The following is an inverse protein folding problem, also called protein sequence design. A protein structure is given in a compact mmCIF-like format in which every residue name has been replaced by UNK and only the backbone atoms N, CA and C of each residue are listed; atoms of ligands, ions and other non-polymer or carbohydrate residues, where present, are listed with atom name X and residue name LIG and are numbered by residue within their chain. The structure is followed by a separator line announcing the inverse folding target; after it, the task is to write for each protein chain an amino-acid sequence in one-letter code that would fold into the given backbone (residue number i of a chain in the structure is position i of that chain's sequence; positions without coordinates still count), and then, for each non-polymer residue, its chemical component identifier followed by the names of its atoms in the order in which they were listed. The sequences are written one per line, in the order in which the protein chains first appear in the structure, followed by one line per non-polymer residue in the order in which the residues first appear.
data_IF_531944997730
#
_entry.id   IF_531944997730
#
_cell.length_a   1.000
_cell.length_b   1.000
_cell.length_c   1.000
_cell.angle_alpha   90.00
_cell.angle_beta   90.00
_cell.angle_gamma   90.00
#
_symmetry.space_group_name_H-M   'P 1'
#
loop_
_entity.id
_entity.type
_entity.pdbx_description
1 polymer ?
#
# COMPACT_ATOMS: atom_id res chain seq x y z
N UNK A 1 -31.28 -6.34 -66.51
CA UNK A 1 -32.69 -5.76 -66.96
C UNK A 1 -32.82 -5.17 -65.39
N UNK A 2 -33.05 -3.80 -65.44
CA UNK A 2 -33.63 -3.37 -65.11
C UNK A 2 -34.62 -3.25 -64.05
N UNK A 3 -35.20 -2.25 -63.04
CA UNK A 3 -34.74 -0.77 -62.92
C UNK A 3 -35.32 -0.09 -61.49
N UNK A 4 -34.71 1.16 -61.17
CA UNK A 4 -35.32 2.04 -60.79
C UNK A 4 -36.31 2.20 -60.36
N UNK A 5 -37.12 3.32 -59.27
CA UNK A 5 -36.94 4.47 -59.08
C UNK A 5 -36.56 5.15 -57.68
N UNK A 6 -35.83 6.12 -58.04
CA UNK A 6 -36.44 7.63 -56.91
C UNK A 6 -36.64 8.80 -57.73
N UNK A 7 -37.30 9.66 -57.18
CA UNK A 7 -36.43 10.66 -57.11
C UNK A 7 -37.12 11.81 -55.66
N UNK A 8 -36.17 12.56 -55.29
CA UNK A 8 -36.68 13.86 -54.94
C UNK A 8 -36.92 14.21 -52.96
N UNK A 9 -36.30 14.90 -52.43
CA UNK A 9 -35.66 16.17 -52.67
C UNK A 9 -35.85 17.10 -51.92
N UNK A 10 -35.33 17.67 -50.65
CA UNK A 10 -35.35 19.32 -50.56
C UNK A 10 -34.78 19.78 -49.45
N UNK A 11 -33.43 20.52 -49.72
CA UNK A 11 -32.89 21.43 -48.60
C UNK A 11 -33.89 22.61 -48.11
N UNK A 12 -33.13 23.06 -47.08
CA UNK A 12 -33.25 24.20 -46.67
C UNK A 12 -32.98 24.35 -44.87
N UNK A 13 -31.51 25.07 -45.03
CA UNK A 13 -31.07 26.52 -44.83
C UNK A 13 -32.12 27.14 -43.63
N UNK A 14 -31.16 27.64 -42.84
CA UNK A 14 -31.23 28.75 -41.79
C UNK A 14 -31.40 29.93 -42.22
N UNK A 15 -32.03 30.88 -41.42
CA UNK A 15 -31.01 32.45 -40.96
C UNK A 15 -30.52 32.49 -39.93
N UNK A 16 -29.66 33.05 -39.12
CA UNK A 16 -28.85 34.13 -39.48
C UNK A 16 -29.46 35.46 -38.98
N UNK A 17 -28.73 36.64 -38.38
CA UNK A 17 -27.83 36.88 -37.69
C UNK A 17 -28.77 38.16 -36.84
N UNK A 18 -28.47 38.77 -35.39
CA UNK A 18 -26.91 39.58 -35.60
C UNK A 18 -27.02 40.14 -34.27
N UNK A 19 -25.71 39.89 -33.11
CA UNK A 19 -24.62 40.83 -33.77
C UNK A 19 -23.96 41.92 -31.96
N UNK A 20 -23.04 42.05 -31.72
CA UNK A 20 -22.53 42.56 -30.78
C UNK A 20 -21.36 42.00 -29.76
N UNK A 21 -19.82 41.89 -30.42
CA UNK A 21 -18.87 42.38 -30.16
C UNK A 21 -18.51 42.60 -27.97
N UNK A 22 -17.73 42.73 -27.63
CA UNK A 22 -16.19 41.84 -28.25
C UNK A 22 -15.19 41.69 -26.40
N UNK A 23 -14.05 41.13 -26.84
CA UNK A 23 -12.75 41.95 -25.87
C UNK A 23 -12.57 40.61 -24.95
N UNK A 24 -11.35 39.80 -25.24
CA UNK A 24 -10.32 39.89 -23.78
C UNK A 24 -10.16 38.59 -24.21
N UNK A 25 -8.81 37.38 -24.04
CA UNK A 25 -8.47 36.49 -23.62
C UNK A 25 -7.31 37.29 -22.56
N UNK A 26 -7.75 36.06 -21.41
CA UNK A 26 -6.35 35.87 -20.52
C UNK A 26 -6.00 34.59 -20.19
N UNK A 27 -4.36 34.30 -20.75
CA UNK A 27 -3.64 33.27 -20.19
C UNK A 27 -3.98 33.02 -18.49
N UNK A 28 -3.79 31.55 -18.45
CA UNK A 28 -3.05 30.85 -17.26
C UNK A 28 -3.54 31.68 -16.11
N UNK A 29 -4.05 30.30 -15.11
CA UNK A 29 -4.15 31.17 -13.81
C UNK A 29 -4.00 29.52 -13.20
N UNK A 30 -2.80 29.77 -12.15
CA UNK A 30 -2.97 28.46 -11.65
C UNK A 30 -4.22 28.04 -10.64
N UNK A 31 -4.80 26.62 -10.22
CA UNK A 31 -5.51 26.67 -9.07
C UNK A 31 -4.44 26.26 -8.07
N UNK A 32 -4.51 27.41 -7.17
CA UNK A 32 -4.71 27.70 -5.71
C UNK A 32 -5.54 27.35 -5.14
N UNK A 33 -5.99 26.23 -4.39
CA UNK A 33 -6.90 26.11 -3.74
C UNK A 33 -7.30 27.28 -2.70
N UNK A 34 -8.14 27.97 -2.84
CA UNK A 34 -8.23 28.66 -1.57
C UNK A 34 -9.08 28.13 -0.50
N UNK A 35 -8.30 27.81 0.36
CA UNK A 35 -9.05 27.62 1.96
C UNK A 35 -9.77 29.25 1.88
N UNK A 36 -10.88 29.48 2.90
CA UNK A 36 -11.36 30.54 2.88
C UNK A 36 -10.92 30.65 4.36
N UNK A 37 -10.19 31.88 4.44
CA UNK A 37 -9.70 32.84 5.80
C UNK A 37 -10.84 32.66 7.25
N UNK A 38 -12.38 32.55 6.67
CA UNK A 38 -13.01 33.44 7.18
C UNK A 38 -14.09 31.61 7.92
N UNK A 39 -13.37 30.47 7.69
CA UNK A 39 -13.50 29.84 9.24
C UNK A 39 -13.01 29.63 10.45
N UNK A 40 -12.26 30.08 10.29
CA UNK A 40 -11.71 29.94 12.23
C UNK A 40 -13.26 31.33 12.84
N UNK A 41 -13.09 32.15 12.56
CA UNK A 41 -14.15 32.91 13.36
C UNK A 41 -15.58 32.47 13.25
N UNK A 42 -15.89 31.60 12.63
CA UNK A 42 -17.41 31.17 12.58
C UNK A 42 -17.49 29.83 13.46
N UNK A 43 -16.86 29.50 13.86
CA UNK A 43 -16.17 28.29 14.42
C UNK A 43 -16.09 28.80 16.05
N UNK A 44 -14.86 29.44 15.96
CA UNK A 44 -15.45 30.30 17.59
C UNK A 44 -16.95 31.04 18.15
N UNK A 45 -17.60 31.39 16.98
CA UNK A 45 -18.72 32.10 17.73
C UNK A 45 -20.05 30.69 17.35
N UNK A 46 -19.49 30.03 16.59
CA UNK A 46 -20.45 28.71 17.56
C UNK A 46 -19.94 27.83 18.73
N UNK A 47 -18.71 27.59 19.11
CA UNK A 47 -18.29 27.19 20.19
C UNK A 47 -18.77 27.94 21.29
N UNK A 48 -19.18 29.10 21.20
CA UNK A 48 -19.27 30.28 22.21
C UNK A 48 -20.98 30.05 22.42
N UNK A 49 -21.52 30.17 21.28
CA UNK A 49 -23.15 30.14 21.17
C UNK A 49 -23.72 28.30 21.80
N UNK A 50 -23.01 28.07 21.56
CA UNK A 50 -23.47 26.41 22.34
C UNK A 50 -21.74 25.56 22.64
N UNK A 51 -22.00 25.96 23.88
CA UNK A 51 -20.68 25.44 24.52
C UNK A 51 -20.96 23.77 25.08
N UNK A 52 -20.00 22.78 24.56
CA UNK A 52 -19.68 21.54 24.56
C UNK A 52 -20.10 21.19 26.07
N UNK A 53 -21.72 20.70 26.58
CA UNK A 53 -21.34 20.38 27.94
C UNK A 53 -20.66 18.66 27.99
N UNK A 54 -20.56 18.59 29.23
CA UNK A 54 -19.96 17.15 29.85
C UNK A 54 -20.67 17.04 30.99
N UNK A 55 -20.28 15.64 30.63
CA UNK A 55 -21.54 14.86 31.84
C UNK A 55 -20.49 13.87 32.99
N UNK A 56 -20.59 13.37 33.81
CA UNK A 56 -18.98 12.61 34.43
C UNK A 56 -20.31 11.21 33.67
N UNK A 57 -19.20 9.98 33.15
CA UNK A 57 -19.18 8.59 33.06
C UNK A 57 -18.45 7.68 33.02
N UNK A 58 -18.64 6.95 33.63
CA UNK A 58 -17.67 5.90 34.07
C UNK A 58 -16.75 6.42 34.67
N UNK A 59 -16.42 7.83 35.58
CA UNK A 59 -15.48 7.90 36.29
C UNK A 59 -14.61 9.18 35.04
N UNK A 60 -14.85 9.50 33.91
CA UNK A 60 -14.34 10.46 32.46
C UNK A 60 -15.30 11.33 32.39
N UNK A 61 -14.89 12.45 32.03
CA UNK A 61 -15.52 13.47 31.81
C UNK A 61 -15.87 13.34 30.11
N UNK A 62 -17.50 13.04 30.31
CA UNK A 62 -17.64 13.33 28.55
C UNK A 62 -18.36 14.24 27.93
N UNK A 63 -18.43 14.60 26.68
CA UNK A 63 -18.70 15.54 25.55
C UNK A 63 -20.29 15.03 25.56
N UNK A 64 -21.46 15.74 26.09
CA UNK A 64 -22.86 15.65 25.72
C UNK A 64 -22.91 15.12 24.38
N UNK A 65 -23.81 13.98 23.87
CA UNK A 65 -23.82 13.20 22.55
C UNK A 65 -22.60 13.09 22.00
N UNK A 66 -21.56 12.58 22.95
CA UNK A 66 -20.36 11.91 22.36
C UNK A 66 -20.46 10.85 23.00
N UNK A 67 -20.36 9.16 22.65
CA UNK A 67 -19.93 8.04 22.86
C UNK A 67 -18.68 8.01 23.23
N UNK A 68 -18.55 7.92 25.06
CA UNK A 68 -17.52 7.48 25.32
C UNK A 68 -17.12 5.96 25.29
N UNK A 69 -15.75 5.45 24.84
CA UNK A 69 -15.39 4.25 24.77
C UNK A 69 -14.64 4.33 26.29
N UNK A 70 -15.21 3.57 27.33
CA UNK A 70 -14.26 3.04 28.36
C UNK A 70 -13.05 2.05 27.66
N UNK A 71 -11.65 2.71 28.07
CA UNK A 71 -10.61 2.29 27.58
C UNK A 71 -9.98 1.17 28.55
N UNK A 72 -10.15 -0.13 28.60
CA UNK A 72 -10.16 -0.90 29.52
C UNK A 72 -8.51 -0.56 29.45
N UNK A 73 -7.70 -1.04 30.50
CA UNK A 73 -6.13 -0.70 29.99
C UNK A 73 -5.95 -2.22 29.87
N UNK A 74 -4.82 -2.76 28.87
CA UNK A 74 -4.56 -3.93 28.86
C UNK A 74 -3.50 -4.53 30.07
N UNK A 75 -4.14 -5.75 30.26
CA UNK A 75 -3.37 -6.42 31.71
C UNK A 75 -2.21 -6.43 31.84
N UNK A 76 -1.29 -6.85 30.53
CA UNK A 76 -0.30 -6.88 29.88
C UNK A 76 -0.01 -5.85 28.70
N UNK A 77 1.22 -5.77 28.80
CA UNK A 77 2.15 -4.92 27.15
C UNK A 77 2.29 -5.84 26.01
N UNK A 78 1.72 -6.96 26.11
CA UNK A 78 1.82 -7.55 24.59
C UNK A 78 0.83 -7.37 23.55
N UNK A 79 1.31 -7.25 22.56
CA UNK A 79 0.00 -7.11 21.32
C UNK A 79 -0.93 -7.37 21.22
N UNK A 80 -1.34 -8.61 21.58
CA UNK A 80 -2.52 -9.32 21.27
C UNK A 80 -3.20 -8.95 22.51
N UNK A 81 -2.74 -8.65 23.84
CA UNK A 81 -3.73 -8.26 25.15
C UNK A 81 -3.74 -6.69 25.12
N UNK A 82 -3.18 -5.79 24.35
CA UNK A 82 -3.68 -4.32 23.92
C UNK A 82 -4.46 -4.57 22.62
N UNK A 83 -4.36 -5.21 21.87
CA UNK A 83 -5.54 -5.58 20.74
C UNK A 83 -6.63 -5.83 21.05
N UNK A 84 -6.72 -6.92 22.09
CA UNK A 84 -8.14 -7.03 22.62
C UNK A 84 -8.90 -5.36 23.48
N UNK A 85 -8.14 -5.19 24.21
CA UNK A 85 -7.59 -4.23 25.17
C UNK A 85 -8.97 -3.35 24.26
N UNK A 86 -8.82 -2.95 23.19
CA UNK A 86 -9.05 -1.65 22.53
C UNK A 86 -10.04 -1.88 21.48
N UNK A 87 -10.69 -3.82 20.93
CA UNK A 87 -11.24 -3.65 20.28
C UNK A 87 -12.72 -5.06 21.18
N UNK A 88 -13.63 -4.19 21.16
CA UNK A 88 -14.88 -5.09 21.72
C UNK A 88 -15.06 -6.44 21.20
N UNK A 89 -15.01 -6.40 20.05
CA UNK A 89 -15.40 -7.24 19.34
C UNK A 89 -13.78 -8.08 18.75
N UNK A 90 -12.76 -8.44 19.30
CA UNK A 90 -11.34 -8.35 18.44
C UNK A 90 -11.84 -9.50 17.67
N UNK A 91 -12.08 -10.94 18.68
CA UNK A 91 -12.71 -11.99 18.03
C UNK A 91 -12.96 -12.42 16.14
N UNK A 92 -14.29 -11.85 16.23
CA UNK A 92 -14.84 -11.75 15.09
C UNK A 92 -14.19 -10.75 13.92
N UNK A 93 -13.52 -9.66 14.53
CA UNK A 93 -12.48 -8.99 13.57
C UNK A 93 -11.53 -9.73 12.96
N UNK A 94 -10.98 -10.18 13.90
CA UNK A 94 -9.51 -11.02 13.95
C UNK A 94 -9.89 -12.35 12.93
N UNK A 95 -10.85 -12.81 13.15
CA UNK A 95 -11.23 -13.96 12.17
C UNK A 95 -11.42 -13.56 10.96
N UNK A 96 -12.63 -12.18 10.40
CA UNK A 96 -12.10 -12.02 9.34
C UNK A 96 -11.29 -11.39 8.30
N UNK A 97 -10.65 -10.72 9.33
CA UNK A 97 -9.00 -9.81 8.79
C UNK A 97 -8.31 -11.42 8.38
N UNK A 98 -8.32 -12.86 9.06
CA UNK A 98 -7.29 -13.64 8.81
C UNK A 98 -8.23 -14.66 7.75
N UNK A 99 -9.67 -14.91 8.15
CA UNK A 99 -10.52 -15.57 6.93
C UNK A 99 -9.58 -16.28 5.76
N UNK A 100 -9.42 -15.16 4.91
CA UNK A 100 -8.65 -15.88 3.51
C UNK A 100 -7.48 -16.51 3.63
N UNK A 101 -6.86 -16.26 4.88
CA UNK A 101 -5.70 -17.05 5.01
C UNK A 101 -6.04 -18.31 5.40
N UNK A 102 -6.95 -18.62 6.13
CA UNK A 102 -7.62 -19.55 6.88
C UNK A 102 -7.90 -20.59 5.72
N UNK A 103 -9.00 -20.25 4.50
CA UNK A 103 -9.68 -20.71 3.75
C UNK A 103 -7.88 -21.13 3.11
N UNK A 104 -7.41 -20.39 2.09
CA UNK A 104 -6.49 -20.70 1.61
C UNK A 104 -5.09 -21.87 1.94
N UNK A 105 -4.92 -22.07 3.22
CA UNK A 105 -4.37 -22.98 4.49
C UNK A 105 -4.69 -23.99 3.97
N UNK A 106 -6.23 -24.32 4.25
CA UNK A 106 -6.90 -25.21 4.24
C UNK A 106 -6.92 -26.16 3.06
N UNK A 107 -7.26 -25.12 1.78
CA UNK A 107 -7.19 -25.83 0.49
C UNK A 107 -5.62 -26.54 0.29
N UNK A 108 -4.99 -25.80 1.02
CA UNK A 108 -3.58 -25.85 0.05
C UNK A 108 -3.08 -27.44 0.86
N UNK A 109 -3.95 -27.59 2.35
CA UNK A 109 -3.19 -28.68 2.87
C UNK A 109 -4.02 -30.35 2.04
N UNK A 110 -5.54 -29.77 1.69
CA UNK A 110 -5.77 -30.57 0.81
C UNK A 110 -5.89 -30.98 -0.57
N UNK A 111 -5.08 -30.24 -0.90
CA UNK A 111 -4.70 -29.99 -2.21
C UNK A 111 -3.16 -30.69 -2.36
N UNK A 112 -2.51 -30.47 -1.32
CA UNK A 112 -0.89 -30.25 -1.13
C UNK A 112 -0.57 -29.53 -2.19
N UNK A 113 -0.96 -28.72 -2.13
CA UNK A 113 -0.94 -27.41 -3.14
C UNK A 113 -0.38 -26.16 -2.41
N UNK A 114 0.74 -25.32 -2.16
CA UNK A 114 1.16 -24.28 -1.20
C UNK A 114 1.06 -23.28 -1.87
N UNK A 115 0.61 -22.24 -1.95
CA UNK A 115 0.74 -20.59 -2.56
C UNK A 115 0.81 -19.90 -1.97
N UNK A 116 2.20 -19.26 -1.83
CA UNK A 116 2.30 -18.51 -0.73
C UNK A 116 3.06 -16.93 -1.52
N UNK A 117 3.10 -15.53 -0.50
CA UNK A 117 3.12 -14.69 -0.81
C UNK A 117 4.67 -14.41 -0.04
N UNK A 118 6.05 -14.21 -0.35
CA UNK A 118 6.94 -14.47 0.60
C UNK A 118 8.18 -13.52 -0.13
N UNK A 119 9.26 -13.08 0.43
CA UNK A 119 10.83 -12.41 -0.07
C UNK A 119 11.29 -13.96 -0.50
N UNK A 120 11.64 -14.28 -1.24
CA UNK A 120 12.92 -15.29 -1.71
C UNK A 120 13.80 -15.53 -1.14
N UNK A 121 14.06 -16.36 -0.44
CA UNK A 121 15.40 -16.82 0.80
C UNK A 121 14.73 -16.71 1.96
N UNK A 122 13.45 -16.54 2.75
CA UNK A 122 13.26 -16.47 3.62
C UNK A 122 12.36 -17.71 3.99
N UNK A 123 12.46 -18.22 5.39
CA UNK A 123 11.38 -19.40 5.86
C UNK A 123 10.35 -18.99 6.59
N UNK A 124 9.22 -17.88 6.20
CA UNK A 124 8.52 -18.05 6.69
C UNK A 124 7.44 -16.89 5.13
N UNK A 125 6.46 -17.34 5.26
CA UNK A 125 5.51 -16.69 4.22
C UNK A 125 4.98 -15.60 4.95
N UNK A 126 4.59 -14.33 4.04
CA UNK A 126 4.32 -13.09 4.64
C UNK A 126 2.28 -13.48 4.46
N UNK A 127 1.87 -14.07 3.30
CA UNK A 127 0.87 -14.17 3.10
C UNK A 127 0.36 -15.70 2.41
N UNK A 128 -0.61 -15.93 2.87
CA UNK A 128 -1.22 -17.47 2.56
C UNK A 128 -2.39 -16.92 1.13
N UNK A 129 -1.78 -17.16 -0.27
CA UNK A 129 -2.84 -17.09 -1.26
C UNK A 129 -3.83 -18.13 -1.68
N UNK A 130 -4.96 -17.72 -1.71
CA UNK A 130 -6.10 -19.13 -1.88
C UNK A 130 -6.72 -18.44 -3.58
N UNK A 131 -7.87 -18.98 -3.75
CA UNK A 131 -8.74 -19.16 -4.79
C UNK A 131 -9.08 -17.69 -5.27
N UNK A 132 -9.51 -16.98 -4.06
CA UNK A 132 -9.80 -15.39 -4.56
C UNK A 132 -8.69 -14.55 -4.26
N UNK A 133 -7.56 -14.73 -4.30
CA UNK A 133 -6.43 -13.87 -4.10
C UNK A 133 -6.43 -12.85 -5.53
N UNK A 134 -6.12 -11.86 -5.46
CA UNK A 134 -5.81 -11.06 -6.64
C UNK A 134 -4.27 -10.91 -7.41
N UNK A 135 -4.26 -11.56 -8.82
CA UNK A 135 -3.10 -11.02 -9.92
C UNK A 135 -3.19 -9.63 -9.86
N UNK A 136 -1.92 -9.12 -10.12
CA UNK A 136 -1.48 -8.16 -10.62
C UNK A 136 -1.95 -7.40 -11.90
N UNK A 137 -2.87 -8.70 -12.71
CA UNK A 137 -3.45 -8.01 -13.54
C UNK A 137 -4.80 -7.95 -13.52
N UNK A 138 -5.63 -8.14 -11.56
CA UNK A 138 -6.33 -7.92 -12.11
C UNK A 138 -7.81 -9.42 -11.46
N UNK A 139 -7.28 -9.95 -11.92
CA UNK A 139 -8.00 -11.44 -11.97
C UNK A 139 -7.79 -12.37 -10.99
N UNK A 140 -8.61 -13.02 -10.47
CA UNK A 140 -8.27 -13.74 -9.45
C UNK A 140 -7.39 -15.11 -9.39
N UNK A 141 -6.93 -15.57 -8.60
CA UNK A 141 -6.19 -17.17 -8.76
C UNK A 141 -6.84 -18.16 -9.73
N UNK A 142 -8.24 -18.36 -8.88
CA UNK A 142 -9.24 -19.33 -9.89
C UNK A 142 -9.39 -19.05 -11.24
N UNK A 143 -9.37 -17.70 -11.67
CA UNK A 143 -9.42 -16.87 -13.69
C UNK A 143 -7.87 -17.49 -13.81
N UNK A 144 -7.23 -18.32 -13.27
CA UNK A 144 -5.64 -18.73 -13.85
C UNK A 144 -5.32 -20.30 -14.09
N UNK A 145 -4.93 -20.55 -14.48
CA UNK A 145 -4.67 -21.78 -15.31
C UNK A 145 -4.23 -22.37 -14.05
N UNK A 146 -5.02 -23.76 -13.67
CA UNK A 146 -4.65 -24.61 -12.94
C UNK A 146 -3.11 -25.21 -12.71
N UNK A 147 -2.52 -25.30 -11.35
CA UNK A 147 -1.36 -26.14 -11.78
C UNK A 147 -1.56 -27.71 -11.73
N UNK A 148 -0.68 -28.03 -13.16
CA UNK A 148 -0.52 -29.37 -13.36
C UNK A 148 0.30 -30.85 -13.22
N UNK A 149 1.60 -29.76 -12.09
CA UNK A 149 2.75 -30.39 -11.70
C UNK A 149 3.90 -29.89 -12.47
N UNK A 150 3.58 -29.42 -13.13
CA UNK A 150 5.04 -28.75 -14.25
C UNK A 150 5.63 -27.78 -14.67
N UNK A 151 4.04 -26.74 -14.65
CA UNK A 151 4.00 -25.27 -15.28
C UNK A 151 4.17 -24.03 -13.37
N UNK A 152 4.77 -23.64 -12.98
CA UNK A 152 4.33 -22.78 -12.19
C UNK A 152 4.07 -21.39 -12.18
N UNK A 153 4.46 -21.40 -13.44
CA UNK A 153 3.56 -20.02 -14.06
C UNK A 153 2.15 -19.58 -14.38
N UNK A 154 1.41 -19.74 -13.36
CA UNK A 154 -0.11 -19.93 -14.08
C UNK A 154 -0.83 -18.90 -14.94
N UNK A 155 -0.88 -19.26 -16.06
CA UNK A 155 -1.28 -17.93 -17.17
C UNK A 155 -2.63 -17.94 -16.66
N UNK A 156 -3.01 -16.48 -17.09
CA UNK A 156 -4.65 -16.42 -16.79
C UNK A 156 -5.39 -16.67 -18.14
N UNK A 157 -6.29 -16.76 -17.56
CA UNK A 157 -7.18 -17.48 -18.39
C UNK A 157 -8.35 -16.60 -18.86
N UNK A 158 -8.38 -15.49 -18.06
CA UNK A 158 -9.43 -14.49 -19.06
C UNK A 158 -9.24 -13.66 -20.04
N UNK A 159 -10.29 -13.70 -21.07
CA UNK A 159 -9.72 -13.55 -22.19
C UNK A 159 -8.98 -11.98 -22.75
N UNK A 160 -7.82 -12.37 -23.58
CA UNK A 160 -6.87 -11.72 -23.85
C UNK A 160 -5.80 -10.88 -22.85
N UNK A 161 -5.99 -11.67 -21.58
CA UNK A 161 -5.13 -11.04 -20.38
C UNK A 161 -3.65 -11.58 -21.04
N UNK A 162 -2.54 -10.17 -20.69
CA UNK A 162 -1.41 -11.00 -21.10
C UNK A 162 -0.48 -10.86 -20.26
N UNK A 163 -0.74 -11.28 -18.98
CA UNK A 163 0.04 -11.15 -17.74
C UNK A 163 0.91 -13.25 -18.24
N UNK A 164 2.01 -13.10 -17.58
CA UNK A 164 2.87 -14.19 -17.89
C UNK A 164 2.75 -15.12 -16.71
N UNK A 165 2.03 -15.33 -15.73
CA UNK A 165 1.79 -15.37 -14.60
C UNK A 165 0.90 -15.14 -13.58
N UNK A 166 0.63 -15.86 -12.62
CA UNK A 166 0.28 -15.53 -11.16
C UNK A 166 1.06 -14.72 -10.25
N UNK A 167 0.39 -13.30 -10.33
CA UNK A 167 1.75 -12.82 -9.16
C UNK A 167 0.53 -12.18 -8.00
N UNK A 168 0.69 -12.64 -6.96
CA UNK A 168 -0.10 -11.98 -5.95
C UNK A 168 -0.32 -10.27 -5.96
N UNK A 169 -0.87 -9.45 -5.82
CA UNK A 169 -1.28 -8.49 -5.56
C UNK A 169 -2.25 -8.40 -4.37
N UNK A 170 -1.60 -7.73 -3.19
CA UNK A 170 -2.33 -7.36 -2.04
C UNK A 170 -4.07 -6.10 -2.69
N UNK A 171 -5.19 -6.99 -2.38
CA UNK A 171 -6.86 -6.16 -2.97
C UNK A 171 -7.05 -5.68 -1.80
N UNK A 172 -6.90 -5.95 -0.42
CA UNK A 172 -7.65 -5.38 0.51
C UNK A 172 -6.39 -4.34 1.32
N UNK A 173 -6.96 -2.99 2.23
CA UNK A 173 -6.06 -2.53 2.56
C UNK A 173 -5.45 -3.23 4.54
N UNK A 174 -6.06 -4.07 4.55
CA UNK A 174 -5.36 -4.88 5.81
C UNK A 174 -4.20 -5.86 5.52
N UNK A 175 -4.31 -6.30 4.36
CA UNK A 175 -3.46 -7.19 3.69
C UNK A 175 -2.19 -6.41 3.73
N UNK A 176 -1.99 -4.79 3.88
CA UNK A 176 -0.72 -4.03 4.08
C UNK A 176 -0.40 -2.97 5.17
N UNK A 177 -1.07 -3.41 5.96
CA UNK A 177 -1.47 -2.53 7.65
C UNK A 177 -2.16 -1.32 7.18
N UNK A 178 -2.80 -1.22 6.29
CA UNK A 178 -3.45 0.09 6.19
C UNK A 178 -5.03 -0.27 6.64
N UNK A 179 -5.14 -0.96 7.67
CA UNK A 179 -6.16 -1.50 8.47
C UNK A 179 -7.28 0.17 9.00
N UNK A 180 -6.72 1.15 9.00
CA UNK A 180 -7.77 2.50 9.42
C UNK A 180 -8.22 3.16 8.60
N UNK A 181 -8.03 2.84 6.83
CA UNK A 181 -8.62 3.03 5.44
C UNK A 181 -10.54 2.41 5.96
N UNK A 182 -10.64 0.90 6.35
CA UNK A 182 -12.09 0.49 6.46
C UNK A 182 -12.72 1.55 7.54
N UNK A 183 -12.01 2.27 8.62
CA UNK A 183 -12.65 3.03 9.35
C UNK A 183 -12.88 4.35 8.91
N UNK A 184 -13.01 4.62 7.73
CA UNK A 184 -13.07 6.23 7.10
C UNK A 184 -14.60 5.79 6.67
N UNK A 185 -15.36 7.18 7.18
CA UNK A 185 -16.92 6.90 6.50
C UNK A 185 -16.42 6.84 5.12
N UNK A 186 -17.65 6.49 4.40
CA UNK A 186 -17.71 6.56 3.20
C UNK A 186 -16.75 5.55 2.16
N UNK A 187 -15.78 5.07 3.09
CA UNK A 187 -14.75 3.94 2.51
C UNK A 187 -15.26 2.77 1.98
N UNK A 188 -15.25 2.92 0.14
CA UNK A 188 -15.70 1.33 0.07
C UNK A 188 -14.17 0.12 -0.37
N UNK A 189 -14.26 -0.56 0.64
CA UNK A 189 -13.47 -1.66 0.48
C UNK A 189 -12.99 -2.50 -0.78
N UNK A 190 -13.95 -2.40 -1.84
CA UNK A 190 -14.27 -2.88 -3.49
C UNK A 190 -13.27 -2.05 -4.12
N UNK A 191 -13.42 -0.79 -3.86
CA UNK A 191 -12.32 -0.18 -4.59
C UNK A 191 -11.48 0.27 -4.41
N UNK A 192 -10.76 -0.45 -3.46
CA UNK A 192 -9.32 -0.34 -3.10
C UNK A 192 -8.50 -1.10 -3.86
N UNK A 193 -7.38 -0.11 -4.23
CA UNK A 193 -6.47 -0.97 -5.13
C UNK A 193 -4.79 -0.22 -4.62
N UNK A 194 -4.13 -1.54 -4.44
CA UNK A 194 -2.55 -1.10 -4.04
C UNK A 194 -1.76 -0.40 -5.41
N UNK A 195 -1.20 0.53 -4.92
CA UNK A 195 -0.48 1.92 -5.44
C UNK A 195 0.60 1.36 -5.51
N UNK A 196 1.15 2.28 -7.02
CA UNK A 196 3.02 2.17 -6.91
C UNK A 196 3.11 3.70 -6.68
N UNK A 197 4.27 4.02 -6.30
CA UNK A 197 5.09 5.36 -5.81
C UNK A 197 4.86 6.63 -6.66
N UNK A 198 4.57 6.31 -7.93
CA UNK A 198 3.78 6.91 -9.01
C UNK A 198 2.48 7.21 -8.84
N UNK A 199 1.72 7.10 -8.12
CA UNK A 199 0.05 7.14 -7.63
C UNK A 199 -0.63 6.70 -8.20
N UNK A 200 -0.26 6.22 -9.46
CA UNK A 200 -1.70 4.65 -10.16
C UNK A 200 -1.91 3.77 -9.38
N UNK A 201 -2.39 3.26 -9.34
CA UNK A 201 -3.14 2.02 -9.05
C UNK A 201 -2.37 0.85 -10.01
N UNK A 202 -2.38 -0.75 -9.22
CA UNK A 202 -1.75 -1.65 -10.22
C UNK A 202 -2.15 -1.74 -11.23
N UNK A 203 -3.89 -1.86 -11.32
CA UNK A 203 -4.13 -2.53 -12.82
C UNK A 203 -4.08 -1.10 -14.04
N UNK A 204 -3.42 0.21 -13.56
CA UNK A 204 -2.76 0.69 -14.54
C UNK A 204 -1.15 0.48 -14.86
N UNK A 205 -0.85 0.08 -14.30
CA UNK A 205 0.27 -1.09 -14.99
C UNK A 205 0.12 -1.95 -15.52
N UNK A 206 0.78 -2.43 -17.01
CA UNK A 206 0.56 -3.73 -18.03
C UNK A 206 1.28 -4.77 -17.14
N UNK A 207 0.50 -5.90 -17.16
CA UNK A 207 1.07 -6.94 -16.06
C UNK A 207 2.51 -8.00 -16.80
N UNK A 208 3.14 -7.44 -17.88
CA UNK A 208 4.42 -8.05 -17.56
C UNK A 208 5.31 -7.30 -17.57
N UNK A 209 5.33 -6.25 -18.02
CA UNK A 209 6.62 -5.83 -17.37
C UNK A 209 6.21 -4.25 -16.80
N UNK A 210 5.13 -4.42 -16.11
CA UNK A 210 4.72 -3.87 -14.72
C UNK A 210 4.77 -2.38 -15.20
N UNK A 211 4.91 -1.57 -16.39
CA UNK A 211 4.98 -0.73 -16.06
C UNK A 211 3.84 0.44 -16.84
N UNK A 212 3.74 1.32 -15.81
CA UNK A 212 2.65 2.44 -15.82
C UNK A 212 2.14 2.73 -17.52
N UNK A 213 0.63 2.82 -17.50
CA UNK A 213 0.19 3.26 -18.89
C UNK A 213 -0.27 5.04 -19.29
N UNK A 214 0.35 5.64 -17.50
CA UNK A 214 -0.62 6.82 -17.40
C UNK A 214 0.72 7.79 -17.50
N UNK A 215 1.75 7.59 -16.97
CA UNK A 215 3.06 8.04 -16.80
C UNK A 215 4.44 7.64 -17.61
N UNK A 216 5.30 7.82 -17.39
CA UNK A 216 6.73 7.53 -17.47
C UNK A 216 7.33 6.33 -16.65
N UNK A 217 6.36 5.75 -15.54
CA UNK A 217 7.29 4.84 -14.47
C UNK A 217 7.46 3.40 -14.82
N UNK A 218 8.58 3.48 -15.21
CA UNK A 218 9.18 2.09 -16.02
C UNK A 218 8.95 0.64 -14.78
N UNK A 219 8.66 0.74 -14.12
CA UNK A 219 7.94 -0.40 -13.04
C UNK A 219 7.67 -0.34 -11.91
N UNK A 220 6.33 -1.31 -11.23
CA UNK A 220 5.70 -0.84 -10.38
C UNK A 220 6.45 -1.35 -8.83
N UNK A 221 6.67 -0.05 -8.51
CA UNK A 221 7.41 -0.14 -7.01
C UNK A 221 6.21 0.34 -5.92
N UNK A 222 5.99 -0.13 -5.11
CA UNK A 222 4.97 -0.39 -4.15
C UNK A 222 4.62 1.17 -3.48
N UNK A 223 3.75 1.65 -3.11
CA UNK A 223 4.31 2.92 -2.21
C UNK A 223 2.92 2.49 -0.33
N UNK A 224 3.50 0.65 -0.09
CA UNK A 224 3.02 0.50 0.80
C UNK A 224 4.04 -0.36 1.32
N UNK A 225 4.15 -0.97 2.31
CA UNK A 225 5.03 -2.01 3.10
C UNK A 225 4.07 -2.89 3.21
N UNK A 226 4.84 -4.20 2.89
CA UNK A 226 4.14 -5.63 3.43
C UNK A 226 3.67 -5.76 4.67
N UNK A 227 2.87 -6.13 5.68
CA UNK A 227 2.14 -6.29 7.17
C UNK A 227 3.40 -7.10 7.93
N UNK A 228 3.40 -8.07 7.07
CA UNK A 228 4.32 -9.32 7.75
C UNK A 228 6.04 -9.02 7.96
N UNK A 229 6.56 -8.40 6.86
CA UNK A 229 8.09 -8.30 6.93
C UNK A 229 8.35 -6.59 6.34
N UNK A 230 7.61 -5.71 6.43
CA UNK A 230 7.95 -4.63 6.55
C UNK A 230 8.87 -3.96 4.95
N UNK A 231 8.78 -4.99 4.16
CA UNK A 231 9.65 -4.63 2.88
C UNK A 231 8.21 -4.50 1.88
N UNK A 232 9.01 -3.60 0.88
CA UNK A 232 8.46 -3.19 -0.45
C UNK A 232 8.23 -4.95 -1.28
N UNK A 233 6.42 -4.51 -1.86
CA UNK A 233 5.80 -5.87 -2.84
C UNK A 233 7.06 -5.79 -3.64
N UNK A 234 7.46 -5.42 -4.84
CA UNK A 234 8.69 -5.63 -5.17
C UNK A 234 9.86 -6.38 -4.97
N UNK A 235 10.00 -6.26 -3.71
CA UNK A 235 10.89 -7.92 -3.01
C UNK A 235 10.26 -9.27 -2.98
N UNK A 236 9.03 -9.20 -3.23
CA UNK A 236 8.35 -10.98 -3.02
C UNK A 236 7.89 -10.90 -3.82
N UNK A 237 7.72 -12.72 -4.27
CA UNK A 237 7.35 -13.11 -5.21
C UNK A 237 5.74 -14.35 -4.60
N UNK A 238 5.55 -14.92 -6.01
CA UNK A 238 4.08 -15.76 -5.63
C UNK A 238 4.66 -17.29 -5.84
N UNK A 239 4.94 -18.16 -4.70
CA UNK A 239 5.87 -19.48 -4.76
C UNK A 239 4.68 -20.14 -4.71
N UNK A 240 4.77 -21.24 -5.90
CA UNK A 240 3.38 -22.25 -5.90
C UNK A 240 4.48 -23.64 -5.68
N UNK A 241 4.36 -24.42 -4.41
CA UNK A 241 5.00 -25.42 -4.35
C UNK A 241 4.33 -26.83 -3.63
N UNK A 242 4.73 -27.79 -3.98
CA UNK A 242 4.08 -28.63 -2.96
C UNK A 242 4.58 -29.11 -2.08
N UNK A 243 3.67 -30.24 -0.74
CA UNK A 243 4.54 -30.36 0.36
C UNK A 243 5.78 -30.77 0.70
N UNK A 244 6.13 -31.69 -0.29
CA UNK A 244 7.29 -32.75 -0.23
C UNK A 244 8.80 -31.56 -0.79
N UNK A 245 8.58 -30.28 -1.36
CA UNK A 245 9.14 -29.51 -2.17
C UNK A 245 9.73 -28.29 -0.74
N UNK A 246 8.32 -28.38 -0.03
CA UNK A 246 8.45 -27.06 1.21
C UNK A 246 9.12 -28.25 2.15
N UNK A 247 9.35 -29.17 2.75
CA UNK A 247 10.12 -30.11 3.54
C UNK A 247 11.20 -30.18 3.01
N UNK A 248 11.36 -29.85 1.98
CA UNK A 248 12.99 -30.05 1.50
C UNK A 248 13.75 -28.67 1.60
N UNK A 249 13.31 -27.79 1.61
CA UNK A 249 12.97 -26.13 2.00
C UNK A 249 13.18 -25.59 3.50
N UNK A 250 12.61 -27.05 4.48
CA UNK A 250 12.50 -26.49 5.54
C UNK A 250 10.99 -25.30 5.98
N UNK A 251 10.40 -25.48 4.92
CA UNK A 251 9.00 -24.61 5.14
C UNK A 251 7.87 -25.72 5.68
N UNK A 252 7.13 -24.46 6.48
CA UNK A 252 6.13 -25.03 7.14
C UNK A 252 4.82 -26.17 6.19
N UNK A 253 4.20 -27.20 6.66
CA UNK A 253 3.19 -27.86 5.93
C UNK A 253 2.20 -28.72 6.55
N UNK A 254 1.25 -29.04 6.46
CA UNK A 254 0.45 -29.21 7.25
C UNK A 254 -0.10 -28.61 7.66
N UNK A 255 -0.84 -29.03 9.22
CA UNK A 255 -1.17 -27.92 10.43
C UNK A 255 -0.30 -26.73 10.71
N UNK A 256 0.97 -26.47 10.54
CA UNK A 256 1.97 -25.88 10.92
C UNK A 256 1.86 -25.27 9.86
N UNK A 257 1.26 -25.08 8.53
CA UNK A 257 0.91 -23.66 7.76
C UNK A 257 0.02 -23.10 7.73
N UNK A 258 -1.17 -23.55 8.74
CA UNK A 258 -2.07 -22.75 9.33
C UNK A 258 -1.60 -21.26 10.05
N UNK A 259 -2.43 -20.04 9.83
CA UNK A 259 -2.00 -18.73 10.34
C UNK A 259 -2.22 -19.18 11.90
N UNK A 260 -0.93 -18.40 12.56
CA UNK A 260 -0.34 -18.21 13.79
C UNK A 260 -0.27 -19.68 14.18
N UNK A 261 -0.25 -20.80 13.63
CA UNK A 261 0.36 -22.14 13.79
C UNK A 261 1.20 -21.99 14.94
N UNK A 262 1.97 -20.90 15.38
CA UNK A 262 3.19 -20.60 16.44
C UNK A 262 2.53 -20.19 17.81
N UNK A 263 0.84 -19.85 17.40
CA UNK A 263 0.21 -18.94 18.87
C UNK A 263 -1.14 -19.33 18.61
N UNK A 264 -1.12 -20.74 19.58
CA UNK A 264 -2.24 -21.50 19.47
C UNK A 264 -3.59 -20.75 19.84
N UNK A 265 -3.92 -20.18 20.62
CA UNK A 265 -5.21 -19.24 21.51
C UNK A 265 -5.17 -18.16 20.44
N UNK A 266 -4.33 -17.17 19.74
CA UNK A 266 -4.41 -16.64 18.54
C UNK A 266 -5.05 -17.63 17.18
N UNK A 267 -4.66 -18.40 16.84
CA UNK A 267 -4.75 -19.37 15.90
C UNK A 267 -6.50 -20.25 15.95
N UNK A 268 -7.20 -20.44 17.71
CA UNK A 268 -8.05 -20.36 18.27
C UNK A 268 -9.08 -19.07 17.86
N UNK A 269 -8.50 -18.03 18.29
CA UNK A 269 -9.40 -16.95 17.77
C UNK A 269 -9.81 -16.75 16.50
N UNK A 270 -8.86 -17.12 15.43
CA UNK A 270 -8.93 -16.68 14.25
C UNK A 270 -10.20 -17.74 13.38
N UNK A 271 -9.99 -18.69 13.79
CA UNK A 271 -10.39 -20.10 13.53
C UNK A 271 -12.22 -20.23 14.17
N UNK A 272 -12.71 -19.01 15.36
CA UNK A 272 -13.48 -19.59 15.85
C UNK A 272 -14.55 -18.04 15.45
N UNK A 273 -13.63 -17.01 16.07
CA UNK A 273 -14.12 -15.70 16.21
C UNK A 273 -14.01 -15.08 17.53
N UNK A 274 -13.94 -15.74 18.42
CA UNK A 274 -14.63 -16.16 19.86
C UNK A 274 -13.02 -15.95 20.52
N UNK A 275 -12.54 -14.77 21.14
CA UNK A 275 -11.74 -14.69 22.09
C UNK A 275 -11.80 -14.90 23.61
N UNK A 276 -12.99 -15.98 23.93
CA UNK A 276 -13.42 -16.28 25.27
C UNK A 276 -12.66 -17.56 25.78
N UNK A 277 -11.81 -18.55 24.96
CA UNK A 277 -10.91 -19.06 25.50
C UNK A 277 -9.66 -18.88 24.82
N UNK A 278 -9.53 -17.87 24.61
CA UNK A 278 -8.01 -17.42 25.23
C UNK A 278 -7.30 -17.21 26.39
N UNK A 279 -6.83 -18.13 26.69
CA UNK A 279 -6.05 -18.09 28.17
C UNK A 279 -5.40 -16.94 28.84
N UNK A 280 -5.63 -16.28 29.55
CA UNK A 280 -4.45 -15.39 30.02
C UNK A 280 -3.07 -15.50 30.05
N UNK A 281 -2.71 -16.76 30.29
CA UNK A 281 -1.18 -17.47 30.31
C UNK A 281 -0.45 -17.88 28.86
N UNK A 282 -0.82 -17.03 27.46
CA UNK A 282 0.57 -16.96 26.96
C UNK A 282 1.44 -15.98 27.15
N UNK A 283 2.26 -15.99 28.30
CA UNK A 283 3.10 -15.78 29.19
C UNK A 283 3.96 -15.98 29.82
N UNK A 284 3.87 -17.43 30.16
CA UNK A 284 4.91 -17.81 31.06
C UNK A 284 6.16 -19.34 30.40
N UNK A 285 5.83 -19.49 29.23
CA UNK A 285 6.89 -20.45 28.88
C UNK A 285 7.17 -19.83 27.54
N UNK A 286 8.35 -18.70 27.12
CA UNK A 286 9.40 -18.73 26.22
C UNK A 286 10.50 -18.40 27.24
N UNK A 287 11.87 -18.95 27.43
CA UNK A 287 12.96 -17.94 27.99
C UNK A 287 13.34 -17.27 26.71
N UNK A 288 13.33 -15.69 26.86
CA UNK A 288 13.90 -15.00 25.97
C UNK A 288 15.24 -15.93 25.20
N UNK A 289 15.47 -16.02 24.59
CA UNK A 289 16.33 -16.23 23.58
C UNK A 289 16.60 -15.12 23.24
N UNK A 290 17.64 -14.18 24.00
CA UNK A 290 18.01 -13.09 23.48
C UNK A 290 18.66 -13.16 22.06
N UNK A 291 18.27 -12.17 20.78
CA UNK A 291 18.15 -11.87 19.82
C UNK A 291 20.46 -11.70 19.90
N UNK A 292 20.53 -12.57 19.24
CA UNK A 292 22.00 -12.21 19.45
C UNK A 292 22.58 -10.67 19.16
N UNK A 293 23.33 -10.23 19.84
CA UNK A 293 23.66 -8.69 19.96
C UNK A 293 24.83 -9.00 18.92
N UNK A 294 24.72 -8.12 17.43
CA UNK A 294 26.13 -8.04 16.66
C UNK A 294 26.96 -7.48 17.92
N UNK A 295 27.86 -8.73 17.50
CA UNK A 295 29.44 -8.04 18.64
C UNK A 295 29.57 -6.78 18.20
N UNK A 296 29.72 -5.84 19.39
CA UNK A 296 30.53 -3.97 19.57
C UNK A 296 32.20 -5.03 19.04
N UNK A 297 32.80 -4.31 18.01
CA UNK A 297 34.30 -4.85 18.20
C UNK A 297 34.97 -3.67 19.06
N UNK A 298 35.08 -3.96 20.00
CA UNK A 298 36.36 -3.66 20.65
C UNK A 298 37.66 -3.27 20.22
N UNK A 299 37.69 -1.80 20.10
CA UNK A 299 38.59 -0.92 19.50
C UNK A 299 39.11 0.00 20.53
N UNK A 300 40.19 0.44 21.13
CA UNK A 300 41.13 0.46 22.56
C UNK A 300 41.02 2.12 22.52
N UNK A 301 40.81 2.59 23.36
CA UNK A 301 41.11 3.83 23.86
C UNK A 301 42.50 4.20 23.54
N UNK A 302 42.78 5.38 23.45
CA UNK A 302 43.65 5.85 24.25
C UNK A 302 43.30 7.69 24.06
N UNK A 303 43.52 8.49 25.12
CA UNK A 303 43.26 9.81 25.59
C UNK A 303 43.22 10.98 25.19
N UNK A 304 42.52 11.59 24.95
CA UNK A 304 42.88 13.39 25.64
C UNK A 304 41.97 13.96 25.28
N UNK A 305 41.38 14.80 26.18
CA UNK A 305 40.86 15.78 26.72
C UNK A 305 40.41 17.01 26.07
N UNK A 306 39.28 17.16 26.15
CA UNK A 306 38.68 18.47 25.66
C UNK A 306 36.96 18.71 25.53
N UNK A 307 36.43 19.07 26.83
CA UNK A 307 34.72 19.76 26.76
C UNK A 307 34.59 20.38 25.40
N UNK A 308 33.39 20.17 24.44
CA UNK A 308 32.21 20.70 24.55
C UNK A 308 31.18 20.48 24.05
N UNK A 309 29.76 20.35 24.07
CA UNK A 309 28.84 19.59 22.98
C UNK A 309 28.80 20.72 21.95
N UNK A 310 27.62 20.39 21.27
CA UNK A 310 26.28 20.69 20.73
C UNK A 310 25.11 19.83 20.44
N UNK A 311 24.02 20.19 21.21
CA UNK A 311 23.15 19.22 20.79
C UNK A 311 22.23 19.51 19.34
N UNK A 312 22.01 18.47 18.82
CA UNK A 312 21.36 18.14 17.87
C UNK A 312 19.93 18.13 17.57
N UNK A 313 19.01 18.97 17.17
CA UNK A 313 18.20 19.25 17.44
C UNK A 313 17.04 18.05 16.13
N UNK A 314 16.07 17.69 16.48
CA UNK A 314 15.24 17.52 15.60
C UNK A 314 14.48 17.95 15.17
N UNK A 315 15.31 18.62 13.57
CA UNK A 315 14.47 19.55 12.87
C UNK A 315 13.34 19.31 11.68
N UNK A 316 12.41 19.40 12.03
CA UNK A 316 11.13 19.85 11.39
C UNK A 316 11.23 19.97 9.65
N UNK A 317 10.24 18.72 8.96
CA UNK A 317 9.99 18.97 7.88
C UNK A 317 9.03 20.09 7.58
N UNK A 318 9.89 20.95 6.99
CA UNK A 318 9.77 22.51 6.58
C UNK A 318 9.89 21.89 4.82
N UNK A 319 8.62 22.52 4.07
CA UNK A 319 8.32 22.59 2.68
C UNK A 319 9.07 24.02 2.16
N UNK A 320 9.20 23.60 0.80
CA UNK A 320 9.68 25.35 0.37
C UNK A 320 9.08 25.52 -1.05
N UNK A 321 7.77 26.09 -0.94
CA UNK A 321 7.47 26.57 -2.42
C UNK A 321 7.00 27.63 -1.74
N UNK A 322 7.14 28.80 -2.57
CA UNK A 322 6.69 30.41 -3.12
C UNK A 322 7.71 31.36 -2.96
N UNK A 323 7.73 31.62 -3.96
CA UNK A 323 8.96 32.69 -4.39
C UNK A 323 8.47 34.28 -4.14
N UNK A 324 9.81 34.91 -4.22
CA UNK A 324 9.67 36.58 -4.45
C UNK A 324 11.08 37.78 -4.42
N UNK A 325 12.11 37.57 -5.39
CA UNK A 325 11.94 38.86 -6.05
C UNK A 325 12.01 40.06 -5.31
N UNK A 326 13.43 40.59 -4.81
CA UNK A 326 13.96 41.47 -6.07
C UNK A 326 15.30 42.36 -5.47
N UNK A 327 16.33 42.60 -5.96
CA UNK A 327 16.47 43.48 -7.06
C UNK A 327 17.78 44.00 -7.22
N UNK A 328 18.26 44.49 -8.65
CA UNK A 328 19.57 44.76 -8.99
C UNK A 328 20.79 45.30 -8.46
N UNK A 329 22.12 44.95 -9.28
CA UNK A 329 22.59 45.91 -9.91
C UNK A 329 24.01 45.41 -10.09
N UNK A 330 24.19 45.81 -11.37
CA UNK A 330 25.72 46.31 -11.97
C UNK A 330 26.88 45.61 -12.33
N UNK A 331 27.40 44.35 -13.05
CA UNK A 331 28.34 45.41 -13.62
C UNK A 331 29.43 44.69 -14.74
N UNK A 332 28.93 44.75 -16.27
CA UNK A 332 30.36 44.59 -17.32
C UNK A 332 31.20 43.75 -17.90
N UNK A 333 30.58 43.52 -18.79
CA UNK A 333 32.02 43.34 -20.10
C UNK A 333 32.24 41.48 -20.30
N UNK A 334 31.91 41.21 -21.45
CA UNK A 334 31.98 39.60 -22.41
C UNK A 334 33.54 40.04 -22.98
N UNK A 335 33.68 39.46 -24.32
CA UNK A 335 33.26 38.50 -25.20
C UNK A 335 34.55 38.06 -25.83
N UNK A 336 34.62 36.28 -26.22
CA UNK A 336 35.18 35.72 -27.08
C UNK A 336 34.36 34.15 -27.40
N UNK A 337 33.81 33.79 -28.33
CA UNK A 337 34.43 33.57 -29.75
C UNK A 337 35.24 32.21 -29.49
N UNK A 338 34.93 30.96 -29.46
CA UNK A 338 34.37 30.11 -30.97
C UNK A 338 35.32 28.95 -31.40
N UNK A 339 34.50 27.78 -32.12
CA UNK A 339 35.01 26.67 -32.87
C UNK A 339 34.97 25.18 -32.01
N UNK A 340 33.97 24.28 -32.52
CA UNK A 340 34.26 23.70 -33.39
C UNK A 340 34.83 22.60 -33.18
N UNK A 341 34.70 21.04 -33.86
CA UNK A 341 35.15 19.98 -32.94
C UNK A 341 35.94 18.96 -34.34
N UNK A 342 36.89 18.14 -33.61
CA UNK A 342 37.74 16.88 -34.39
C UNK A 342 36.93 15.41 -34.41
N UNK A 343 37.00 14.74 -35.25
CA UNK A 343 36.68 13.99 -35.49
C UNK A 343 38.16 12.93 -35.72
N UNK A 344 37.83 11.24 -35.20
CA UNK A 344 39.44 10.48 -35.73
C UNK A 344 38.98 8.93 -35.42
N UNK A 345 39.01 8.23 -36.23
CA UNK A 345 38.26 7.09 -36.90
C UNK A 345 39.49 6.28 -37.38
N UNK A 346 40.09 5.56 -37.20
CA UNK A 346 40.59 3.59 -38.09
C UNK A 346 40.09 2.52 -36.51
N UNK A 347 39.98 1.65 -37.75
CA UNK A 347 40.03 0.33 -38.75
C UNK A 347 40.98 -0.28 -37.41
N UNK A 348 41.26 -1.47 -37.41
CA UNK A 348 40.70 -2.47 -37.82
C UNK A 348 41.84 -3.35 -38.52
N UNK A 349 42.52 -4.40 -37.74
CA UNK A 349 43.51 -5.53 -38.87
C UNK A 349 43.13 -6.96 -37.90
N UNK A 350 42.62 -7.70 -38.55
CA UNK A 350 42.83 -9.60 -38.31
C UNK A 350 44.44 -10.01 -37.85
N UNK A 351 44.14 -10.94 -37.18
CA UNK A 351 45.02 -11.57 -37.18
C UNK A 351 44.73 -13.02 -36.27
#
# INVERSE_FOLDING_TARGET
MSKRPTPGGQQQRAPAAQRSSSVGVPRGSANRSLVPTNSRNNVIERIAQNPIRFHEENGMMVPDGYTSHVIRPAARGDVVTMARAMNRDFGSKAKAMFQSEVDAARDAIEQDLYISYRQPGKDFDCYRVGAIGKCFCGHTLDEHARFNGKVRRLKCQSGGCACEGFAYIPSRPDEVGEFWLAKRPGFDPSTWRAKCRCGHAHDRHEPKYKRCKECSCSNFNSNFLCAACSNHWEQHETFIERGSEREQQNLPTGEFYMPFAELPDMQQVILTGSDAHMPSPYLDAAPRQSLPQSGGMRGRSNALQGSNRPAIGYDEYSNPSARGESNANTSQKGPMRGRGPLRGSHQATEE
#
